data_IF_176426439683
#
_entry.id   IF_176426439683
#
_cell.length_a   1.000
_cell.length_b   1.000
_cell.length_c   1.000
_cell.angle_alpha   90.00
_cell.angle_beta   90.00
_cell.angle_gamma   90.00
#
_symmetry.space_group_name_H-M   'P 1'
#
loop_
_entity.id
_entity.type
_entity.pdbx_description
1 polymer ?
#
# COMPACT_ATOMS: atom_id res chain seq x y z
N UNK A 1 13.48 33.00 3.80
CA UNK A 1 14.00 31.74 3.17
C UNK A 1 12.87 30.74 3.78
N UNK A 2 12.45 29.56 2.88
CA UNK A 2 11.87 28.65 3.63
C UNK A 2 12.55 27.65 2.27
N UNK A 3 13.82 27.00 3.10
CA UNK A 3 14.16 25.63 2.09
C UNK A 3 13.24 24.59 2.24
N UNK A 4 12.58 24.42 1.06
CA UNK A 4 12.18 23.10 1.34
C UNK A 4 13.41 21.71 0.74
N UNK A 5 13.11 21.43 2.02
CA UNK A 5 14.18 20.08 2.38
C UNK A 5 13.59 19.11 1.39
N UNK A 6 13.97 18.72 0.23
CA UNK A 6 13.15 17.27 -0.52
C UNK A 6 13.81 16.62 0.23
N UNK A 7 13.16 15.93 1.30
CA UNK A 7 13.50 14.59 1.83
C UNK A 7 13.18 13.65 0.94
N UNK A 8 14.44 13.06 -0.28
CA UNK A 8 14.18 11.88 -1.11
C UNK A 8 13.54 10.84 -0.60
N UNK A 9 12.37 10.44 -0.70
CA UNK A 9 11.89 9.17 -0.41
C UNK A 9 12.39 8.08 -0.49
N UNK A 10 13.01 7.52 1.22
CA UNK A 10 13.43 6.25 1.44
C UNK A 10 12.99 5.46 0.57
N UNK A 11 11.59 4.91 -0.05
CA UNK A 11 11.07 3.80 -0.14
C UNK A 11 10.21 4.54 -1.63
N UNK A 12 10.24 4.05 -2.98
CA UNK A 12 9.29 4.69 -3.78
C UNK A 12 9.03 3.38 -4.12
N UNK A 13 7.24 4.03 -4.22
CA UNK A 13 6.43 2.87 -4.77
C UNK A 13 5.69 2.58 -6.23
N UNK A 14 5.72 2.27 -6.97
CA UNK A 14 5.05 2.27 -8.20
C UNK A 14 4.08 0.85 -8.34
N UNK A 15 2.71 1.63 -9.40
CA UNK A 15 1.91 0.17 -8.88
C UNK A 15 1.82 0.09 -11.11
N UNK A 16 2.18 -1.02 -11.69
CA UNK A 16 2.42 -1.32 -12.83
C UNK A 16 1.59 -2.30 -12.85
N UNK A 17 1.25 -2.66 -14.87
CA UNK A 17 0.21 -3.58 -14.93
C UNK A 17 -0.72 -3.65 -14.41
N UNK A 18 -1.88 -2.45 -13.97
CA UNK A 18 -2.82 -2.12 -13.95
C UNK A 18 -4.18 -3.22 -14.76
N UNK A 19 -4.82 -4.13 -13.87
CA UNK A 19 -5.63 -4.97 -14.54
C UNK A 19 -7.11 -4.77 -13.61
N UNK A 20 -8.77 -4.77 -14.49
CA UNK A 20 -9.55 -5.24 -13.87
C UNK A 20 -8.85 -6.52 -12.55
N UNK A 21 -9.84 -6.12 -11.59
CA UNK A 21 -9.87 -7.64 -10.66
C UNK A 21 -10.62 -8.61 -11.43
N UNK A 22 -11.46 -8.13 -11.41
CA UNK A 22 -12.25 -8.92 -12.66
C UNK A 22 -13.34 -8.07 -13.80
N UNK A 23 -13.63 -8.83 -14.43
CA UNK A 23 -14.40 -8.08 -16.20
C UNK A 23 -15.55 -6.91 -15.44
N UNK A 24 -15.57 -5.81 -15.75
CA UNK A 24 -16.23 -4.35 -15.62
C UNK A 24 -16.29 -4.68 -13.78
N UNK A 25 -15.38 -4.44 -13.26
CA UNK A 25 -14.54 -4.17 -11.74
C UNK A 25 -14.28 -2.60 -11.94
N UNK A 26 -14.85 -1.99 -10.90
CA UNK A 26 -14.11 -0.27 -10.97
C UNK A 26 -12.70 -0.64 -9.95
N UNK A 27 -12.67 -1.95 -9.13
CA UNK A 27 -11.34 -2.32 -8.85
C UNK A 27 -10.39 -3.30 -9.18
N UNK A 28 -8.98 -2.75 -9.13
CA UNK A 28 -8.18 -3.14 -9.80
C UNK A 28 -6.95 -3.77 -9.20
N UNK A 29 -6.03 -4.39 -9.57
CA UNK A 29 -5.03 -5.46 -9.45
C UNK A 29 -3.63 -5.22 -9.76
N UNK A 30 -2.96 -4.43 -9.15
CA UNK A 30 -1.52 -4.28 -9.52
C UNK A 30 0.10 -4.78 -9.65
N UNK A 31 0.76 -5.05 -9.93
CA UNK A 31 2.25 -5.53 -9.66
C UNK A 31 2.60 -4.32 -9.35
N UNK A 32 3.71 -4.32 -7.93
CA UNK A 32 4.17 -3.51 -6.91
C UNK A 32 5.68 -3.77 -7.87
N UNK A 33 6.00 -2.12 -8.14
CA UNK A 33 7.36 -2.28 -8.46
C UNK A 33 7.74 -0.95 -7.07
N UNK A 34 9.22 -1.20 -6.70
CA UNK A 34 9.92 -1.06 -5.74
C UNK A 34 11.32 -0.50 -6.00
N UNK A 35 11.45 0.89 -5.40
CA UNK A 35 12.84 1.29 -5.38
C UNK A 35 13.07 2.29 -3.98
N UNK A 36 14.16 1.67 -3.53
CA UNK A 36 15.03 2.43 -2.62
C UNK A 36 16.15 1.79 -1.90
N UNK A 37 16.69 2.28 -1.12
CA UNK A 37 18.15 1.93 -0.27
C UNK A 37 17.90 0.50 0.53
N UNK A 38 16.36 -0.05 0.64
CA UNK A 38 16.23 -1.45 1.18
C UNK A 38 14.77 -1.42 0.86
N UNK A 39 14.59 -2.20 0.50
CA UNK A 39 13.73 -2.72 -0.22
C UNK A 39 12.60 -4.20 0.67
N UNK A 40 11.46 -4.41 1.12
CA UNK A 40 10.96 -5.15 1.72
C UNK A 40 11.10 -6.46 0.55
N UNK A 41 10.79 -7.76 1.35
CA UNK A 41 10.64 -8.91 0.61
C UNK A 41 9.16 -8.82 0.65
N UNK A 42 8.33 -8.19 -0.17
CA UNK A 42 7.01 -8.74 -0.85
C UNK A 42 6.78 -9.31 -1.98
N UNK A 43 5.25 -9.91 -1.74
CA UNK A 43 5.22 -10.50 -3.52
C UNK A 43 4.57 -9.57 -4.36
N UNK A 44 5.28 -9.76 -5.34
CA UNK A 44 5.21 -8.45 -6.63
C UNK A 44 3.62 -8.36 -6.92
N UNK A 45 2.83 -9.08 -6.96
CA UNK A 45 1.58 -8.82 -7.67
C UNK A 45 0.47 -8.94 -6.59
N UNK A 46 -0.68 -8.94 -7.28
CA UNK A 46 -1.89 -8.92 -6.20
C UNK A 46 -2.24 -7.48 -5.57
N UNK A 47 -1.60 -6.59 -5.62
CA UNK A 47 -2.18 -5.40 -4.95
C UNK A 47 -2.93 -4.42 -5.71
N UNK A 48 -3.20 -3.17 -4.57
CA UNK A 48 -4.49 -2.45 -5.23
C UNK A 48 -3.73 -1.27 -5.41
N UNK A 49 -3.84 0.13 -6.15
CA UNK A 49 -3.50 1.37 -6.42
C UNK A 49 -3.57 1.80 -5.76
N UNK A 50 -3.81 1.39 -4.37
CA UNK A 50 -3.67 2.31 -3.35
C UNK A 50 -2.42 2.63 -2.43
N UNK A 51 -1.88 3.69 -1.95
CA UNK A 51 -1.03 3.63 -1.01
C UNK A 51 -1.54 4.95 -0.04
N UNK A 52 -0.49 5.07 1.26
CA UNK A 52 -0.44 6.31 1.64
C UNK A 52 0.97 6.42 2.70
N UNK A 53 0.92 7.18 2.65
CA UNK A 53 2.52 7.51 3.33
C UNK A 53 2.85 8.43 4.77
N UNK A 54 3.51 8.41 5.51
CA UNK A 54 3.46 9.56 6.81
C UNK A 54 3.95 10.40 6.47
N UNK A 55 4.00 11.71 7.15
CA UNK A 55 4.41 13.01 6.59
C UNK A 55 5.81 13.18 6.79
N UNK A 56 6.17 12.42 7.74
CA UNK A 56 7.77 12.41 7.51
C UNK A 56 8.84 10.82 6.73
N UNK A 57 8.12 10.35 5.73
CA UNK A 57 7.75 9.65 5.02
C UNK A 57 8.85 8.24 5.24
N UNK A 58 8.34 7.64 6.64
CA UNK A 58 9.25 6.82 7.50
C UNK A 58 8.37 5.54 7.31
N UNK A 59 6.73 5.71 7.15
CA UNK A 59 5.99 5.09 6.85
C UNK A 59 5.20 4.40 5.47
N UNK A 60 5.04 3.63 5.21
CA UNK A 60 4.48 3.56 4.04
C UNK A 60 3.61 2.43 4.15
N UNK A 61 2.16 2.69 4.00
CA UNK A 61 1.21 1.77 3.83
C UNK A 61 0.83 1.21 2.22
N UNK A 62 0.21 0.20 1.83
CA UNK A 62 -0.15 -0.47 0.51
C UNK A 62 -1.23 -1.26 1.02
N UNK A 63 -2.16 -1.41 -0.04
CA UNK A 63 -3.53 -2.46 -0.34
C UNK A 63 -3.17 -4.22 -0.91
N UNK A 64 -3.03 -4.98 -0.27
CA UNK A 64 -2.68 -6.33 -0.88
C UNK A 64 -4.39 -7.02 -1.04
N UNK A 65 -4.74 -7.59 -2.29
CA UNK A 65 -5.44 -7.78 -2.16
C UNK A 65 -5.43 -9.53 -1.35
N UNK A 66 -7.07 -9.99 -0.96
CA UNK A 66 -6.74 -11.60 -0.24
C UNK A 66 -8.26 -11.87 -0.59
N UNK A 67 -8.71 -12.34 -1.32
CA UNK A 67 -9.61 -13.30 -2.26
C UNK A 67 -9.79 -14.27 -1.28
N UNK A 68 -10.33 -14.69 -0.86
CA UNK A 68 -10.30 -16.42 0.15
C UNK A 68 -12.10 -16.73 -0.50
N UNK A 69 -11.96 -17.85 -0.57
CA UNK A 69 -13.40 -18.99 -1.05
C UNK A 69 -14.70 -17.59 -1.87
N UNK A 70 -13.98 -16.87 -2.71
CA UNK A 70 -14.78 -16.02 -3.96
C UNK A 70 -15.08 -15.09 -3.14
N UNK A 71 -14.87 -14.66 -1.79
CA UNK A 71 -14.87 -13.04 -0.95
C UNK A 71 -13.96 -12.19 -0.85
N UNK A 72 -14.44 -10.97 -1.35
CA UNK A 72 -13.57 -9.89 -1.31
C UNK A 72 -13.22 -9.69 -0.14
N UNK A 73 -11.51 -9.08 0.16
CA UNK A 73 -10.85 -9.20 1.18
C UNK A 73 -9.31 -8.26 0.73
N UNK A 74 -9.01 -8.18 2.23
CA UNK A 74 -7.49 -7.03 1.54
C UNK A 74 -6.70 -7.40 3.05
N UNK A 75 -5.63 -6.83 2.78
CA UNK A 75 -4.34 -6.59 4.18
C UNK A 75 -3.86 -5.38 3.49
N UNK A 76 -4.21 -4.85 4.87
CA UNK A 76 -2.75 -3.65 4.91
C UNK A 76 -1.87 -3.92 5.30
N UNK A 77 -1.03 -3.30 4.13
CA UNK A 77 0.63 -3.76 4.70
C UNK A 77 1.26 -2.35 4.96
N UNK A 78 2.16 -2.50 5.87
CA UNK A 78 2.51 -1.15 7.01
C UNK A 78 3.87 -1.57 6.96
N UNK A 79 4.59 -0.89 6.38
CA UNK A 79 6.23 -0.54 5.76
C UNK A 79 7.11 0.35 7.07
N UNK A 80 8.19 0.11 7.61
CA UNK A 80 8.72 1.22 8.29
C UNK A 80 10.30 0.93 7.59
N UNK A 81 10.43 2.11 6.80
CA UNK A 81 11.76 2.26 6.12
C UNK A 81 12.92 2.93 6.85
N UNK A 82 12.91 2.97 8.13
CA UNK A 82 13.96 3.06 8.94
C UNK A 82 14.34 1.95 9.89
N UNK A 83 13.12 1.17 10.71
CA UNK A 83 13.20 -0.32 10.96
C UNK A 83 13.55 -1.15 10.39
N UNK A 84 13.89 -0.78 9.14
CA UNK A 84 13.58 -2.29 7.64
C UNK A 84 12.49 -3.53 7.92
N UNK A 85 11.69 -3.04 8.35
CA UNK A 85 10.21 -4.27 8.71
C UNK A 85 9.35 -3.79 7.86
N UNK A 86 8.31 -4.89 8.08
CA UNK A 86 6.70 -4.64 7.42
C UNK A 86 6.05 -5.37 8.35
N UNK A 87 4.70 -5.09 8.29
CA UNK A 87 3.64 -5.46 9.15
C UNK A 87 2.70 -5.85 8.13
N UNK A 88 1.72 -7.18 8.30
CA UNK A 88 0.70 -7.44 7.30
C UNK A 88 -0.56 -7.64 8.33
N UNK A 89 -1.66 -6.93 8.14
CA UNK A 89 -2.78 -6.71 9.08
C UNK A 89 -3.59 -8.15 8.77
N UNK A 90 -4.49 -8.27 9.64
CA UNK A 90 -5.36 -9.67 9.55
C UNK A 90 -5.76 -9.43 8.47
N UNK A 91 -6.53 -10.53 7.76
CA UNK A 91 -7.54 -10.49 6.89
C UNK A 91 -8.32 -9.30 7.11
N UNK A 92 -8.64 -8.45 6.56
CA UNK A 92 -9.74 -7.21 6.37
C UNK A 92 -11.17 -8.25 5.18
N UNK A 93 -12.32 -7.96 5.50
CA UNK A 93 -13.17 -8.49 4.73
C UNK A 93 -13.96 -7.19 4.24
N UNK A 94 -14.25 -7.31 2.56
CA UNK A 94 -14.83 -6.56 2.00
C UNK A 94 -13.97 -5.80 1.04
N UNK A 95 -14.19 -4.45 0.44
CA UNK A 95 -13.13 -3.94 -0.61
C UNK A 95 -12.53 -2.45 0.11
N UNK A 96 -11.43 -2.18 -0.02
CA UNK A 96 -10.39 -1.11 0.68
C UNK A 96 -10.71 0.06 -0.81
N UNK A 97 -11.54 1.21 -0.15
CA UNK A 97 -11.76 2.40 -1.20
C UNK A 97 -10.90 3.42 -0.63
N UNK A 98 -10.66 3.31 0.28
CA UNK A 98 -9.54 4.63 0.94
C UNK A 98 -8.77 4.14 1.64
N UNK A 99 -7.02 4.75 1.59
CA UNK A 99 -6.40 4.56 3.04
C UNK A 99 -5.36 6.24 2.61
N UNK A 100 -5.79 6.25 4.16
CA UNK A 100 -4.90 7.58 4.14
C UNK A 100 -4.00 7.57 5.39
N UNK A 101 -3.46 8.81 5.58
CA UNK A 101 -2.73 9.13 6.92
C UNK A 101 -3.62 9.88 7.88
N UNK A 102 -3.65 9.47 9.12
CA UNK A 102 -4.86 10.88 9.76
C UNK A 102 -3.91 10.51 11.11
N UNK A 103 -3.82 11.82 12.46
CA UNK A 103 -3.28 11.87 13.86
C UNK A 103 -2.70 10.49 13.87
N UNK A 104 -1.86 10.13 13.66
CA UNK A 104 -0.06 9.37 13.44
C UNK A 104 -0.61 8.15 13.35
N UNK A 105 -1.48 7.61 12.14
CA UNK A 105 -1.93 6.06 11.78
C UNK A 105 -2.19 6.57 10.36
N UNK A 106 -2.09 5.18 9.70
CA UNK A 106 -2.77 4.76 8.65
C UNK A 106 -4.30 4.78 9.52
N UNK A 107 -5.28 4.48 8.12
CA UNK A 107 -6.91 4.54 8.56
C UNK A 107 -7.29 4.40 7.04
N UNK A 108 -7.91 3.87 7.04
CA UNK A 108 -8.86 2.52 5.83
C UNK A 108 -10.07 2.64 5.62
N UNK A 109 -11.04 2.95 4.88
CA UNK A 109 -12.43 3.01 4.77
C UNK A 109 -12.77 1.50 3.61
N UNK A 110 -13.65 0.35 3.99
CA UNK A 110 -13.75 -0.42 3.39
C UNK A 110 -15.57 -0.59 2.78
N UNK A 111 -15.64 -1.45 1.81
CA UNK A 111 -17.03 -1.43 1.17
C UNK A 111 -17.31 -3.16 1.60
#
# INVERSE_FOLDING_TARGET
MKSAFFMKQRLRIRFKNRQELRQGSLWNRCDLQMSGEWIPALSLGNWQDLKAVSPDQRYVALVQWNTKENQPGFHVVRIDTHARTYHKTKRIAGLCRELKWQQDRFVWEKS
#
